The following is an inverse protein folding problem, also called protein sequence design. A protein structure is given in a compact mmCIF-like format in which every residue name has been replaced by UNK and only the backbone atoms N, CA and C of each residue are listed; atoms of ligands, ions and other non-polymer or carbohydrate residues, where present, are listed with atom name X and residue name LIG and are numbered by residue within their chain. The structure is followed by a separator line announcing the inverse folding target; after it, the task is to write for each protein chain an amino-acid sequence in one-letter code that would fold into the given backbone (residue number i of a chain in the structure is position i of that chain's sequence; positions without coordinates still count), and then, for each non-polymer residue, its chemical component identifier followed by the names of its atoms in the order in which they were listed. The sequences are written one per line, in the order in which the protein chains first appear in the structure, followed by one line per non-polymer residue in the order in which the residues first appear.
data_IF_714277419552
#
_entry.id   IF_714277419552
#
_cell.length_a   1.000
_cell.length_b   1.000
_cell.length_c   1.000
_cell.angle_alpha   90.00
_cell.angle_beta   90.00
_cell.angle_gamma   90.00
#
_symmetry.space_group_name_H-M   'P 1'
#
loop_
_entity.id
_entity.type
_entity.pdbx_description
1 polymer ?
#
# COMPACT_ATOMS: atom_id res chain seq x y z
N UNK A 1 21.45 7.02 -2.78
CA UNK A 1 21.70 5.82 -3.15
C UNK A 1 19.58 5.77 -3.60
N UNK A 2 19.19 5.44 -4.84
CA UNK A 2 17.64 5.70 -4.95
C UNK A 2 17.01 4.11 -4.56
N UNK A 3 15.94 4.12 -4.03
CA UNK A 3 15.15 2.99 -3.60
C UNK A 3 15.04 1.72 -4.29
N UNK A 4 14.39 2.48 -5.53
CA UNK A 4 13.92 1.97 -6.73
C UNK A 4 14.88 0.96 -6.76
N UNK A 5 16.09 1.91 -7.30
CA UNK A 5 17.54 1.03 -8.15
C UNK A 5 17.95 -0.25 -6.78
N UNK A 6 17.93 0.19 -5.65
CA UNK A 6 18.15 -0.92 -4.65
C UNK A 6 17.30 -2.16 -4.60
N UNK A 7 16.01 -1.62 -4.41
CA UNK A 7 14.92 -2.67 -4.75
C UNK A 7 15.55 -3.65 -5.82
N UNK A 8 15.88 -3.20 -7.39
CA UNK A 8 15.57 -3.81 -8.73
C UNK A 8 17.19 -4.67 -8.58
N UNK A 9 17.80 -4.35 -7.71
CA UNK A 9 18.95 -5.40 -7.33
C UNK A 9 18.74 -6.26 -6.35
N UNK A 10 18.20 -5.93 -5.34
CA UNK A 10 17.59 -7.37 -5.07
C UNK A 10 17.17 -8.70 -4.95
N UNK A 11 16.02 -7.88 -5.90
CA UNK A 11 14.99 -8.94 -6.69
C UNK A 11 15.95 -9.83 -7.44
N UNK A 12 17.19 -9.32 -8.24
CA UNK A 12 18.21 -10.46 -8.99
C UNK A 12 19.14 -11.09 -7.70
N UNK A 13 19.35 -10.92 -6.53
CA UNK A 13 19.69 -12.01 -6.17
C UNK A 13 19.42 -13.30 -5.62
N UNK A 14 20.02 -14.53 -5.50
CA UNK A 14 19.78 -16.05 -4.98
C UNK A 14 19.24 -15.83 -3.78
N UNK A 15 18.05 -16.35 -3.58
CA UNK A 15 17.24 -16.29 -1.88
C UNK A 15 16.03 -15.53 -2.05
N UNK A 16 15.97 -14.41 -3.24
CA UNK A 16 15.37 -13.85 -3.31
C UNK A 16 13.92 -13.88 -3.77
N UNK A 17 12.87 -13.50 -3.41
CA UNK A 17 11.44 -13.93 -4.50
C UNK A 17 10.05 -13.53 -4.03
N UNK A 18 9.38 -12.76 -4.86
CA UNK A 18 8.03 -12.65 -4.55
C UNK A 18 8.38 -10.77 -3.91
N UNK A 19 9.38 -10.20 -4.51
CA UNK A 19 9.53 -8.79 -4.60
C UNK A 19 9.27 -8.51 -5.27
N UNK A 20 8.24 -7.18 -5.45
CA UNK A 20 7.40 -6.27 -6.57
C UNK A 20 6.68 -6.19 -6.40
N UNK A 21 5.30 -6.85 -5.84
CA UNK A 21 4.17 -6.67 -5.21
C UNK A 21 3.83 -5.96 -3.80
N UNK A 22 3.11 -5.41 -3.45
CA UNK A 22 2.30 -5.52 -2.24
C UNK A 22 2.60 -6.53 -1.17
N UNK A 23 2.22 -7.79 -1.81
CA UNK A 23 3.01 -8.76 -0.76
C UNK A 23 3.52 -10.01 -1.61
N UNK A 24 4.00 -10.61 -0.67
CA UNK A 24 4.87 -12.13 -1.04
C UNK A 24 2.99 -12.82 -0.92
N UNK A 25 3.61 -13.75 -1.84
CA UNK A 25 2.33 -14.83 -2.82
C UNK A 25 3.04 -15.96 -2.16
N UNK A 26 2.50 -16.98 -1.20
CA UNK A 26 2.76 -18.40 -0.67
C UNK A 26 1.89 -19.08 -1.26
N UNK A 27 1.88 -20.22 -2.01
CA UNK A 27 1.05 -21.40 -2.20
C UNK A 27 1.23 -22.72 -1.50
N UNK A 28 0.32 -22.71 -0.13
CA UNK A 28 -0.28 -23.64 1.12
C UNK A 28 -0.30 -24.60 -0.12
N UNK A 29 -0.46 -26.12 0.15
CA UNK A 29 -0.89 -27.39 -0.24
C UNK A 29 -2.30 -27.32 -0.08
N UNK A 30 -3.21 -26.28 0.82
CA UNK A 30 -4.38 -25.91 0.76
C UNK A 30 -5.07 -25.14 -0.15
N UNK A 31 -6.40 -24.90 0.19
CA UNK A 31 -7.13 -23.64 -1.11
C UNK A 31 -7.16 -22.33 -0.91
N UNK A 32 -5.89 -22.04 -0.34
CA UNK A 32 -5.78 -20.59 -0.04
C UNK A 32 -3.87 -20.03 -0.86
N UNK A 33 -3.77 -18.91 -1.22
CA UNK A 33 -2.91 -18.39 -1.35
C UNK A 33 -2.32 -17.70 -0.01
N UNK A 34 -1.08 -17.79 0.64
CA UNK A 34 -0.78 -16.82 1.69
C UNK A 34 0.10 -15.59 1.65
N UNK A 35 -0.59 -14.37 1.87
CA UNK A 35 -0.22 -13.44 1.62
C UNK A 35 0.74 -12.92 2.62
N UNK A 36 2.16 -12.41 2.51
CA UNK A 36 2.93 -11.82 3.64
C UNK A 36 3.59 -10.33 3.38
N UNK A 37 3.57 -9.68 4.50
CA UNK A 37 3.45 -8.22 4.27
C UNK A 37 4.47 -7.66 5.70
N UNK A 38 5.72 -7.11 5.39
CA UNK A 38 5.91 -6.21 6.57
C UNK A 38 5.81 -4.83 6.50
N UNK A 39 5.75 -3.72 7.04
CA UNK A 39 5.77 -2.23 7.43
C UNK A 39 6.62 -1.71 8.35
N UNK A 40 7.46 -0.98 7.85
CA UNK A 40 8.43 -0.02 9.33
C UNK A 40 7.12 1.45 9.27
N UNK A 41 7.09 1.91 10.77
CA UNK A 41 7.02 3.12 11.58
C UNK A 41 7.96 3.62 12.13
N UNK A 42 8.55 4.52 11.89
CA UNK A 42 9.31 5.42 12.51
C UNK A 42 9.22 6.87 12.95
N UNK A 43 9.83 6.93 14.06
CA UNK A 43 9.11 8.44 14.72
C UNK A 43 9.89 9.18 13.70
N UNK A 44 9.27 10.60 13.10
CA UNK A 44 9.85 11.56 12.57
C UNK A 44 9.46 11.69 10.58
N UNK A 45 9.89 10.47 10.60
CA UNK A 45 9.33 9.63 9.20
C UNK A 45 7.41 9.58 9.04
N UNK A 46 7.27 8.82 9.52
CA UNK A 46 5.90 8.41 9.12
C UNK A 46 5.06 8.66 10.46
N UNK A 47 5.21 9.14 11.15
CA UNK A 47 4.50 10.13 12.32
C UNK A 47 5.14 11.26 13.33
N UNK A 48 4.66 11.97 13.74
CA UNK A 48 5.08 12.95 14.96
C UNK A 48 5.05 12.51 16.18
N UNK A 49 6.64 12.78 16.94
CA UNK A 49 6.24 12.59 18.16
C UNK A 49 5.11 12.84 18.98
N UNK A 50 4.60 14.12 18.20
CA UNK A 50 3.02 14.63 18.86
C UNK A 50 2.15 13.78 18.61
N UNK A 51 1.54 12.98 18.32
CA UNK A 51 0.69 11.57 17.46
C UNK A 51 0.36 11.23 19.08
N UNK A 52 -1.26 11.01 19.32
CA UNK A 52 -1.09 9.71 20.32
C UNK A 52 -0.73 8.53 20.19
N UNK A 53 -0.46 7.93 20.76
CA UNK A 53 0.45 6.33 21.07
C UNK A 53 -1.14 5.51 20.42
N UNK A 54 -1.92 5.72 20.47
CA UNK A 54 -3.54 4.91 19.77
C UNK A 54 -3.44 5.18 18.03
N UNK A 55 -3.59 6.35 18.02
CA UNK A 55 -3.13 6.47 16.95
C UNK A 55 -1.89 5.82 15.86
N UNK A 56 -0.58 5.88 16.93
CA UNK A 56 0.30 4.99 16.51
C UNK A 56 0.17 4.15 16.09
N UNK A 57 -0.27 3.29 17.01
CA UNK A 57 -0.38 1.92 16.83
C UNK A 57 -1.84 1.37 16.16
N UNK A 58 -2.41 2.40 15.89
CA UNK A 58 -3.48 1.85 14.49
C UNK A 58 -2.84 2.04 13.29
N UNK A 59 -2.19 3.54 13.45
CA UNK A 59 -0.97 3.36 11.90
C UNK A 59 -0.42 2.06 11.35
N UNK A 60 -0.01 1.88 12.88
CA UNK A 60 1.04 0.68 12.26
C UNK A 60 0.87 -0.26 11.99
N UNK A 61 -0.88 -0.87 12.54
CA UNK A 61 -1.28 -2.22 11.74
C UNK A 61 -2.17 -1.80 10.36
N UNK A 62 -2.43 -0.50 10.25
CA UNK A 62 -3.19 0.03 9.15
C UNK A 62 -2.63 -0.11 7.98
N UNK A 63 -1.17 0.02 7.47
CA UNK A 63 -0.28 0.21 6.23
C UNK A 63 -0.16 -1.15 5.78
N UNK A 64 0.61 -2.28 6.70
CA UNK A 64 0.02 -3.20 6.38
C UNK A 64 -1.12 -3.91 5.46
N UNK A 65 -2.09 -3.35 6.45
CA UNK A 65 -3.87 -4.00 5.65
C UNK A 65 -3.54 -3.21 3.96
N UNK A 66 -3.61 -2.07 4.13
CA UNK A 66 -3.86 -1.61 2.65
C UNK A 66 -2.77 -2.87 1.95
N UNK A 67 -1.58 -3.15 2.03
CA UNK A 67 -1.27 -3.99 1.14
C UNK A 67 -1.90 -5.48 0.95
N UNK A 68 -2.53 -5.56 2.09
CA UNK A 68 -3.04 -6.97 2.41
C UNK A 68 -4.90 -6.66 1.38
N UNK A 69 -5.02 -5.70 1.37
CA UNK A 69 -6.10 -5.06 0.46
C UNK A 69 -5.76 -5.51 -0.92
N UNK A 70 -4.57 -4.49 -1.41
CA UNK A 70 -4.41 -4.47 -2.61
C UNK A 70 -4.56 -5.53 -3.41
N UNK A 71 -3.66 -6.94 -2.39
CA UNK A 71 -3.61 -8.11 -2.79
C UNK A 71 -5.18 -9.20 -3.05
N UNK A 72 -6.12 -8.61 -2.28
CA UNK A 72 -7.04 -9.06 -2.38
C UNK A 72 -7.69 -10.00 -1.50
N UNK A 73 -6.86 -9.86 -0.67
CA UNK A 73 -6.73 -10.64 0.73
C UNK A 73 -7.12 -10.41 2.02
N UNK A 74 -7.30 -11.29 2.60
CA UNK A 74 -8.30 -11.54 3.84
C UNK A 74 -6.80 -11.29 4.79
N UNK A 75 -6.69 -10.61 5.82
CA UNK A 75 -5.73 -11.04 7.32
C UNK A 75 -6.16 -11.64 7.94
N UNK A 76 -5.35 -12.64 8.54
CA UNK A 76 -5.11 -13.14 9.68
C UNK A 76 -4.67 -13.07 10.90
N UNK A 77 -3.31 -13.10 10.67
CA UNK A 77 -2.59 -12.53 12.18
C UNK A 77 -1.12 -11.46 11.90
N UNK A 78 -0.85 -10.91 13.06
CA UNK A 78 0.32 -10.03 12.79
C UNK A 78 1.28 -10.24 13.69
N UNK A 79 2.49 -10.13 13.77
CA UNK A 79 3.68 -9.84 14.00
C UNK A 79 3.70 -8.19 14.74
N UNK A 80 4.63 -8.01 15.83
CA UNK A 80 4.87 -6.54 16.10
C UNK A 80 6.14 -6.51 16.58
N UNK A 81 7.41 -6.36 16.07
CA UNK A 81 8.72 -5.81 16.75
C UNK A 81 8.76 -4.18 17.20
N UNK A 82 8.61 -3.95 18.25
CA UNK A 82 8.51 -2.54 18.53
C UNK A 82 9.65 -1.95 19.52
N UNK A 83 10.37 -0.71 19.41
CA UNK A 83 11.81 -0.54 19.89
C UNK A 83 10.91 1.44 20.05
N UNK A 84 11.14 1.46 21.22
CA UNK A 84 10.82 2.60 22.56
C UNK A 84 11.88 2.92 23.23
N UNK A 85 11.88 4.74 23.28
CA UNK A 85 13.09 4.99 24.11
C UNK A 85 12.69 4.41 25.70
N UNK A 86 13.96 4.71 26.64
CA UNK A 86 13.41 4.49 27.81
C UNK A 86 12.19 5.24 28.88
N UNK A 87 12.21 6.34 28.16
CA UNK A 87 11.62 7.75 28.52
C UNK A 87 10.11 7.66 28.59
N UNK A 88 9.58 6.78 27.37
CA UNK A 88 8.21 6.59 27.26
C UNK A 88 7.91 5.07 28.51
N UNK A 89 6.68 5.90 29.01
CA UNK A 89 5.98 5.28 30.16
C UNK A 89 5.19 3.82 29.29
N UNK A 90 5.02 2.93 30.53
CA UNK A 90 4.14 1.74 30.32
C UNK A 90 2.87 1.98 30.16
N UNK A 91 2.19 3.18 30.61
CA UNK A 91 0.89 3.83 30.14
C UNK A 91 1.04 4.07 28.32
N UNK A 92 2.12 4.95 27.85
CA UNK A 92 1.99 4.96 26.67
C UNK A 92 2.25 4.17 25.75
N UNK A 93 2.82 2.66 26.19
CA UNK A 93 3.25 1.54 25.61
C UNK A 93 1.98 0.58 25.33
N UNK A 94 1.03 0.74 25.93
CA UNK A 94 -0.72 0.17 26.57
C UNK A 94 -1.44 1.03 25.45
N UNK A 95 -1.30 2.23 25.54
CA UNK A 95 -2.10 3.22 24.38
C UNK A 95 -1.69 2.62 23.12
N UNK A 96 -1.06 2.50 22.87
CA UNK A 96 -0.04 2.31 21.76
C UNK A 96 -0.68 0.53 21.03
N UNK A 97 -0.54 -0.29 21.93
CA UNK A 97 -1.67 -1.73 21.85
C UNK A 97 -2.78 -1.50 21.44
N UNK A 98 -3.44 -0.50 22.62
CA UNK A 98 -5.23 -0.54 22.52
C UNK A 98 -5.58 0.18 20.53
N UNK A 99 -4.72 0.84 20.15
CA UNK A 99 -4.80 1.44 19.25
C UNK A 99 -4.70 0.44 17.92
N UNK A 100 -3.33 -0.63 17.99
CA UNK A 100 -3.58 -1.42 17.07
C UNK A 100 -4.61 -2.53 17.22
N UNK A 101 -4.81 -3.37 18.33
CA UNK A 101 -5.46 -4.04 18.86
C UNK A 101 -7.07 -3.60 18.61
N UNK A 102 -7.31 -1.80 18.30
CA UNK A 102 -8.55 -1.79 18.01
C UNK A 102 -8.89 -2.20 16.01
N UNK A 103 -8.09 -1.79 15.73
CA UNK A 103 -8.17 -2.11 14.44
C UNK A 103 -7.87 -3.40 13.92
N UNK A 104 -7.38 -4.01 15.02
CA UNK A 104 -7.08 -5.78 14.57
C UNK A 104 -8.15 -6.60 14.67
N UNK A 105 -9.12 -5.88 15.84
CA UNK A 105 -10.27 -6.68 15.92
C UNK A 105 -11.50 -6.24 15.16
N UNK A 106 -11.51 -4.74 14.29
CA UNK A 106 -12.39 -4.43 13.53
C UNK A 106 -11.79 -5.25 11.88
N UNK A 107 -10.88 -5.40 12.08
CA UNK A 107 -10.21 -6.14 10.56
C UNK A 107 -10.18 -7.69 10.21
N UNK A 108 -10.67 -8.54 11.35
CA UNK A 108 -10.23 -9.64 12.25
C UNK A 108 -8.40 -10.15 12.37
N UNK A 109 -7.71 -8.82 12.58
CA UNK A 109 -6.10 -9.19 12.49
C UNK A 109 -6.12 -9.79 13.67
N UNK A 110 -5.38 -10.79 14.14
CA UNK A 110 -5.00 -11.16 15.88
C UNK A 110 -3.48 -10.90 15.76
N UNK A 111 -2.64 -10.14 16.58
CA UNK A 111 -1.80 -10.25 17.02
C UNK A 111 -1.32 -11.23 17.95
N UNK A 112 -0.35 -12.47 17.23
CA UNK A 112 -0.04 -13.45 17.71
C UNK A 112 1.36 -13.59 18.09
N UNK A 113 2.25 -12.41 18.54
CA UNK A 113 3.44 -12.33 19.10
C UNK A 113 4.22 -11.06 18.29
N UNK A 114 5.61 -11.00 18.53
CA UNK A 114 6.56 -9.82 18.03
C UNK A 114 7.70 -9.95 19.22
N UNK A 115 8.48 -8.52 19.18
CA UNK A 115 9.64 -8.13 20.29
C UNK A 115 9.33 -7.20 20.81
N UNK A 116 9.72 -6.56 21.72
CA UNK A 116 9.82 -5.63 22.79
C UNK A 116 11.56 -4.99 22.64
N UNK A 117 12.02 -4.07 22.13
CA UNK A 117 13.68 -4.04 22.30
C UNK A 117 13.21 -2.00 23.41
N UNK A 118 14.51 -1.34 23.46
CA UNK A 118 14.87 0.25 23.89
C UNK A 118 15.42 0.29 22.14
N UNK A 119 14.89 1.91 22.05
CA UNK A 119 15.99 2.44 20.86
C UNK A 119 15.78 4.17 21.59
N UNK A 120 16.37 5.20 20.70
CA UNK A 120 16.30 6.58 20.82
C UNK A 120 15.26 6.99 20.43
N UNK A 121 14.57 6.38 19.41
CA UNK A 121 13.36 6.64 18.70
C UNK A 121 12.27 6.08 18.97
N UNK A 122 11.13 5.76 18.85
CA UNK A 122 9.86 4.81 18.59
C UNK A 122 10.53 4.29 17.34
N UNK A 123 9.93 2.93 16.84
CA UNK A 123 10.24 2.78 15.67
C UNK A 123 9.56 1.28 16.00
N UNK A 124 8.30 0.77 14.52
CA UNK A 124 7.76 -0.40 14.73
C UNK A 124 7.95 -0.89 13.35
N UNK A 125 8.10 -2.00 13.37
CA UNK A 125 7.71 -3.40 12.08
C UNK A 125 7.05 -4.44 12.36
N UNK A 126 5.54 -4.08 11.59
CA UNK A 126 4.64 -4.64 11.53
C UNK A 126 4.27 -5.89 10.29
N UNK A 127 4.65 -7.40 10.92
CA UNK A 127 4.09 -8.28 9.65
C UNK A 127 2.72 -8.93 9.99
N UNK A 128 2.12 -8.92 8.48
CA UNK A 128 0.86 -8.90 8.66
C UNK A 128 0.76 -10.61 7.53
N UNK A 129 0.03 -11.11 7.99
CA UNK A 129 -0.31 -12.63 7.66
C UNK A 129 -1.47 -12.56 6.83
N UNK A 130 -1.80 -12.62 5.72
CA UNK A 130 -3.27 -12.79 5.33
C UNK A 130 -3.39 -13.82 4.15
N UNK A 131 -4.91 -13.60 3.57
CA UNK A 131 -4.84 -15.43 2.55
C UNK A 131 -5.63 -14.57 2.05
N UNK A 132 -5.50 -15.37 0.30
CA UNK A 132 -6.60 -15.17 -0.80
C UNK A 132 -7.09 -16.53 -1.24
N UNK A 133 -8.28 -16.76 -1.80
CA UNK A 133 -8.64 -18.04 -2.67
C UNK A 133 -7.73 -18.35 -3.79
N UNK A 134 -6.86 -19.21 -3.49
CA UNK A 134 -5.79 -20.15 -4.54
C UNK A 134 -5.60 -19.39 -5.43
N UNK A 135 -4.77 -18.51 -6.44
CA UNK A 135 -5.05 -18.21 -7.65
C UNK A 135 -5.38 -17.08 -8.09
N UNK A 136 -5.78 -16.16 -7.30
CA UNK A 136 -6.97 -14.81 -7.15
C UNK A 136 -6.18 -14.02 -6.42
N UNK A 137 -5.05 -14.15 -5.49
CA UNK A 137 -4.18 -12.86 -5.47
C UNK A 137 -4.05 -11.52 -6.34
N UNK A 138 -4.55 -10.59 -6.29
CA UNK A 138 -3.83 -9.32 -7.24
C UNK A 138 -2.19 -9.40 -7.26
N UNK A 139 -2.08 -8.73 -8.08
CA UNK A 139 -0.71 -8.63 -8.78
C UNK A 139 -0.45 -7.10 -9.06
N UNK A 140 0.66 -6.08 -9.52
CA UNK A 140 0.98 -5.25 -10.45
C UNK A 140 1.03 -5.59 -12.20
N UNK A 141 1.07 -6.40 -12.29
CA UNK A 141 1.92 -7.18 -13.54
C UNK A 141 0.47 -7.52 -14.12
N UNK A 142 -0.56 -7.48 -14.13
CA UNK A 142 -2.22 -8.85 -15.02
C UNK A 142 -2.56 -7.37 -15.76
N UNK A 143 -1.86 -6.04 -15.67
CA UNK A 143 -2.94 -5.19 -16.64
C UNK A 143 -2.71 -4.98 -18.26
N UNK A 144 -3.91 -4.72 -18.49
CA UNK A 144 -3.62 -5.05 -20.12
C UNK A 144 -4.01 -4.12 -20.91
N UNK A 145 -3.72 -3.11 -22.21
CA UNK A 145 -3.72 -2.50 -22.92
C UNK A 145 -5.52 -2.91 -23.34
N UNK A 146 -6.00 -1.41 -22.91
CA UNK A 146 -7.61 -1.31 -23.10
C UNK A 146 -8.33 -1.56 -21.62
N UNK A 147 -7.71 -2.04 -20.73
CA UNK A 147 -8.17 -2.16 -19.46
C UNK A 147 -8.42 -0.60 -19.06
N UNK A 148 -9.72 -0.28 -18.08
CA UNK A 148 -9.86 1.04 -17.20
C UNK A 148 -9.28 1.00 -16.10
N UNK A 149 -8.62 2.07 -15.63
CA UNK A 149 -8.14 2.46 -14.61
C UNK A 149 -8.97 3.09 -13.53
N UNK A 150 -9.02 2.75 -12.14
CA UNK A 150 -9.87 2.68 -11.74
C UNK A 150 -8.91 3.44 -9.85
N UNK A 151 -9.89 4.25 -8.88
CA UNK A 151 -8.95 4.36 -7.84
C UNK A 151 -10.29 4.47 -6.60
N UNK A 152 -9.96 3.91 -5.64
CA UNK A 152 -10.85 3.69 -4.29
C UNK A 152 -11.41 4.74 -3.82
N UNK A 153 -10.91 6.06 -4.09
CA UNK A 153 -11.69 7.15 -3.09
C UNK A 153 -10.80 8.43 -3.81
N UNK A 154 -10.90 9.89 -3.10
CA UNK A 154 -10.31 10.93 -3.27
C UNK A 154 -8.73 10.77 -3.25
N UNK A 155 -8.21 11.57 -3.46
CA UNK A 155 -6.74 11.70 -3.56
C UNK A 155 -5.82 13.15 -2.97
N UNK A 156 -4.58 13.28 -2.81
CA UNK A 156 -4.68 14.55 -1.61
C UNK A 156 -3.98 14.66 0.07
N UNK A 157 -4.90 13.54 0.91
CA UNK A 157 -4.95 13.52 1.72
C UNK A 157 -3.98 14.08 2.76
N UNK A 158 -4.26 14.35 4.03
CA UNK A 158 -3.31 14.86 5.12
C UNK A 158 -2.32 13.88 5.17
N UNK A 159 -1.27 14.00 4.93
CA UNK A 159 -0.24 12.43 5.66
C UNK A 159 -0.68 12.03 6.66
N UNK A 160 -1.04 12.75 7.87
CA UNK A 160 -1.35 12.43 9.33
C UNK A 160 -2.61 12.10 9.19
N UNK A 161 -3.24 11.50 8.84
CA UNK A 161 -4.72 11.30 8.89
C UNK A 161 -4.92 10.06 8.84
N UNK A 162 -6.08 9.42 9.43
CA UNK A 162 -6.60 8.24 9.72
C UNK A 162 -6.36 7.12 8.57
N UNK A 163 -5.50 6.20 8.21
CA UNK A 163 -5.54 5.19 7.15
C UNK A 163 -7.10 3.82 7.97
N UNK A 164 -7.80 3.63 6.33
CA UNK A 164 -8.75 2.92 6.18
C UNK A 164 -8.23 2.04 5.20
N UNK A 165 -8.06 0.87 5.82
CA UNK A 165 -7.52 -0.14 4.69
C UNK A 165 -8.73 -0.31 4.13
N UNK A 166 -8.75 -0.71 2.85
CA UNK A 166 -9.73 -0.73 1.63
C UNK A 166 -9.60 -2.68 1.46
N UNK A 167 -9.92 -2.85 2.54
CA UNK A 167 -9.70 -4.76 2.64
C UNK A 167 -11.29 -5.12 1.85
N UNK A 168 -12.36 -4.48 2.07
CA UNK A 168 -13.60 -5.28 1.60
C UNK A 168 -13.81 -4.90 0.16
N UNK A 169 -12.91 -4.27 -0.44
CA UNK A 169 -12.98 -3.50 -1.86
C UNK A 169 -11.87 -4.79 -2.59
N UNK A 170 -10.91 -4.66 -1.74
CA UNK A 170 -9.75 -5.55 -2.16
C UNK A 170 -10.55 -7.18 -2.31
N UNK A 171 -11.46 -7.52 -1.38
CA UNK A 171 -12.05 -8.94 -1.54
C UNK A 171 -12.65 -8.66 -2.59
N UNK A 172 -13.37 -7.78 -2.58
CA UNK A 172 -14.17 -7.63 -4.15
C UNK A 172 -13.81 -7.62 -5.33
N UNK A 173 -12.35 -7.23 -5.69
CA UNK A 173 -11.77 -7.37 -6.59
C UNK A 173 -10.63 -8.42 -7.30
N UNK A 174 -10.73 -9.13 -5.46
CA UNK A 174 -10.33 -10.66 -6.08
C UNK A 174 -10.32 -11.36 -7.38
N UNK A 175 -9.51 -11.74 -8.09
CA UNK A 175 -9.95 -12.66 -9.30
C UNK A 175 -10.72 -11.84 -10.51
N UNK A 176 -11.00 -10.52 -10.41
CA UNK A 176 -11.53 -9.72 -11.02
C UNK A 176 -10.91 -8.37 -11.96
N UNK A 177 -10.43 -8.10 -10.85
CA UNK A 177 -9.35 -7.32 -11.45
C UNK A 177 -7.94 -7.41 -12.38
N UNK A 178 -7.21 -6.83 -13.14
CA UNK A 178 -6.08 -7.48 -13.86
C UNK A 178 -4.93 -7.07 -13.06
N UNK A 179 -5.03 -5.77 -12.28
CA UNK A 179 -4.13 -5.48 -11.76
C UNK A 179 -4.59 -4.32 -10.34
N UNK A 180 -3.75 -4.59 -9.42
CA UNK A 180 -3.99 -3.69 -8.34
C UNK A 180 -2.81 -3.24 -7.38
N UNK A 181 -2.51 -1.96 -6.93
CA UNK A 181 -1.72 -1.20 -5.65
C UNK A 181 -2.45 -0.51 -4.99
N UNK A 182 -1.96 -0.23 -3.70
CA UNK A 182 -2.35 1.00 -3.24
C UNK A 182 -1.67 1.96 -3.62
N UNK A 183 -2.22 2.72 -2.92
CA UNK A 183 -1.35 4.39 -3.24
C UNK A 183 -0.47 4.92 -1.82
N UNK A 184 0.45 4.06 -1.55
CA UNK A 184 1.43 5.10 -0.45
C UNK A 184 2.39 6.32 -0.36
N UNK A 185 3.25 6.18 -2.01
CA UNK A 185 3.95 6.55 -2.51
C UNK A 185 3.75 7.89 -3.17
N UNK A 186 2.33 8.08 -4.10
CA UNK A 186 1.90 8.86 -4.93
C UNK A 186 1.32 7.98 -6.08
N UNK A 187 0.35 8.86 -6.62
CA UNK A 187 -0.10 8.36 -7.70
C UNK A 187 0.54 7.87 -9.19
N UNK A 188 1.47 9.10 -9.03
CA UNK A 188 2.32 9.17 -10.37
C UNK A 188 3.16 8.17 -10.38
N UNK A 189 3.74 7.74 -8.83
CA UNK A 189 4.87 7.04 -8.83
C UNK A 189 4.25 5.76 -9.31
N UNK A 190 3.60 5.43 -7.96
CA UNK A 190 2.83 4.20 -8.17
C UNK A 190 1.56 3.46 -9.44
N UNK A 191 1.42 4.21 -10.05
CA UNK A 191 0.71 4.11 -11.20
C UNK A 191 2.11 3.64 -12.46
N UNK A 192 3.12 4.20 -12.50
CA UNK A 192 4.34 4.11 -13.09
C UNK A 192 5.14 2.43 -12.53
N UNK A 193 4.88 2.25 -11.18
CA UNK A 193 5.09 1.02 -11.00
C UNK A 193 4.44 0.10 -11.39
N UNK A 194 2.56 -0.21 -11.58
CA UNK A 194 1.63 -0.61 -11.89
C UNK A 194 2.17 -0.82 -13.10
N UNK A 195 2.18 0.22 -14.10
CA UNK A 195 2.74 0.01 -15.63
C UNK A 195 3.57 -0.48 -15.79
N UNK A 196 4.62 -0.34 -15.37
CA UNK A 196 6.16 -0.96 -15.65
C UNK A 196 5.85 -2.42 -15.08
N UNK A 197 5.30 -2.80 -14.13
CA UNK A 197 5.10 -4.56 -13.97
C UNK A 197 4.09 -4.74 -15.26
N UNK A 198 3.10 -4.60 -15.26
CA UNK A 198 2.57 -4.94 -16.66
C UNK A 198 3.42 -4.54 -18.18
N UNK A 199 4.11 -3.69 -18.20
CA UNK A 199 4.82 -3.90 -19.44
C UNK A 199 4.19 -3.32 -20.15
N UNK A 200 3.26 -2.14 -19.73
CA UNK A 200 2.87 -1.06 -20.92
C UNK A 200 2.73 0.26 -20.45
N UNK A 201 1.96 1.32 -21.17
CA UNK A 201 1.80 2.88 -20.60
C UNK A 201 0.12 3.15 -19.77
N UNK A 202 0.14 4.05 -19.26
CA UNK A 202 -1.31 4.55 -18.47
C UNK A 202 -1.43 5.77 -18.99
N UNK A 203 -2.81 6.38 -19.64
CA UNK A 203 -3.24 7.56 -19.77
C UNK A 203 -4.19 7.68 -19.09
N UNK A 204 -3.97 9.09 -18.16
CA UNK A 204 -5.15 9.75 -16.97
C UNK A 204 -5.68 10.47 -17.85
N UNK A 205 -7.08 10.18 -17.30
CA UNK A 205 -8.22 11.49 -18.39
C UNK A 205 -8.86 12.55 -16.88
N UNK A 206 -8.84 11.96 -15.05
CA UNK A 206 -8.88 13.06 -14.45
C UNK A 206 -8.39 12.40 -13.03
N UNK A 207 -8.70 12.97 -11.95
CA UNK A 207 -7.94 12.75 -10.76
C UNK A 207 -9.21 13.25 -9.70
N UNK A 208 -9.96 12.38 -8.82
CA UNK A 208 -10.58 12.83 -7.97
C UNK A 208 -9.73 13.35 -6.22
N UNK A 209 -9.47 14.75 -6.36
CA UNK A 209 -9.17 15.03 -5.65
C UNK A 209 -9.84 15.47 -4.28
N UNK A 210 -9.32 15.19 -3.09
CA UNK A 210 -9.80 16.00 -1.66
C UNK A 210 -10.23 17.18 -1.53
N UNK A 211 -11.30 17.81 -1.01
CA UNK A 211 -11.76 19.22 -1.12
C UNK A 211 -10.36 19.85 -0.77
N UNK A 212 -9.99 21.16 -1.15
CA UNK A 212 -8.88 21.80 -0.55
C UNK A 212 -7.35 21.49 -1.01
N UNK A 213 -7.64 20.13 -1.31
CA UNK A 213 -6.09 19.61 -1.70
C UNK A 213 -5.62 20.17 -3.25
N UNK A 214 -4.74 20.18 -3.34
CA UNK A 214 -3.87 19.95 -4.92
C UNK A 214 -3.64 19.39 -5.38
N UNK A 215 -3.62 19.85 -6.78
CA UNK A 215 -4.15 18.79 -7.86
C UNK A 215 -1.93 17.87 -7.97
N UNK A 216 -1.06 18.90 -7.47
CA UNK A 216 0.28 18.47 -7.14
C UNK A 216 0.35 17.32 -6.10
N UNK A 217 -0.56 17.60 -5.09
CA UNK A 217 -0.56 16.74 -3.75
C UNK A 217 -0.88 15.70 -3.76
N UNK A 218 -2.29 15.40 -5.02
CA UNK A 218 -2.86 14.02 -5.07
C UNK A 218 -2.36 13.31 -5.74
N UNK A 219 -1.10 14.34 -6.98
CA UNK A 219 -0.67 12.85 -8.03
C UNK A 219 0.44 12.24 -7.14
N UNK A 220 1.32 13.47 -6.13
CA UNK A 220 2.56 12.83 -5.91
C UNK A 220 2.96 12.91 -4.20
N UNK A 221 2.12 13.40 -3.29
CA UNK A 221 1.93 14.03 -2.04
C UNK A 221 1.99 12.00 -1.33
N UNK A 222 1.90 11.47 -1.56
CA UNK A 222 1.90 9.68 -1.11
C UNK A 222 0.60 10.25 0.22
N UNK A 223 0.41 8.64 0.93
CA UNK A 223 0.07 8.50 2.36
C UNK A 223 -1.84 8.66 1.92
N UNK A 224 -1.91 8.19 0.43
CA UNK A 224 -3.61 8.39 0.68
C UNK A 224 -3.95 7.18 0.63
N UNK A 225 -3.37 5.85 0.95
CA UNK A 225 -3.87 4.59 1.23
C UNK A 225 -5.13 3.68 0.46
N UNK A 226 -5.64 4.57 -0.56
CA UNK A 226 -6.47 4.18 -1.65
C UNK A 226 -5.93 2.79 -2.61
N UNK A 227 -6.96 2.66 -3.07
CA UNK A 227 -6.38 0.85 -4.40
C UNK A 227 -6.75 1.40 -5.51
N UNK A 228 -5.81 1.73 -6.06
CA UNK A 228 -5.51 1.78 -7.51
C UNK A 228 -5.50 0.05 -8.63
N UNK A 229 -6.63 0.25 -9.12
CA UNK A 229 -6.66 -1.01 -10.25
C UNK A 229 -7.12 -1.06 -11.45
N UNK A 230 -6.83 -1.88 -12.11
CA UNK A 230 -7.47 -1.55 -13.43
C UNK A 230 -8.48 -3.28 -13.42
N UNK A 231 -9.56 -2.99 -14.80
CA UNK A 231 -10.71 -3.88 -14.73
C UNK A 231 -10.47 -3.97 -16.65
N UNK A 232 -11.15 -5.11 -17.32
CA UNK A 232 -11.66 -4.88 -18.34
C UNK A 232 -12.39 -4.37 -18.63
N UNK A 233 -12.59 -3.88 -19.75
CA UNK A 233 -14.14 -2.70 -20.36
C UNK A 233 -15.14 -3.15 -20.16
N UNK A 234 -15.68 -4.42 -20.24
CA UNK A 234 -17.02 -4.62 -19.74
C UNK A 234 -17.25 -5.08 -18.23
N UNK A 235 -16.12 -5.28 -17.76
CA UNK A 235 -16.25 -5.60 -16.34
C UNK A 235 -16.99 -4.45 -15.50
N UNK A 236 -18.20 -4.59 -14.40
CA UNK A 236 -18.79 -3.78 -13.56
C UNK A 236 -17.81 -3.26 -12.56
N UNK A 237 -17.21 -1.93 -12.51
CA UNK A 237 -16.35 -1.67 -11.33
C UNK A 237 -17.61 -1.25 -9.93
N UNK A 238 -17.05 -1.78 -8.67
CA UNK A 238 -17.78 -1.81 -7.50
C UNK A 238 -17.92 -0.42 -7.10
N UNK A 239 -19.11 -0.43 -6.44
CA UNK A 239 -19.39 0.97 -6.04
C UNK A 239 -18.84 1.69 -5.00
N UNK A 240 -18.43 3.26 -5.44
CA UNK A 240 -17.87 4.45 -4.91
C UNK A 240 -15.93 4.00 -5.08
N UNK A 241 -16.03 3.32 -6.65
CA UNK A 241 -14.57 4.05 -7.52
C UNK A 241 -14.76 4.71 -8.66
N UNK A 242 -13.94 5.68 -8.55
CA UNK A 242 -13.91 6.48 -9.69
C UNK A 242 -13.02 6.20 -10.64
N UNK A 243 -13.28 5.56 -11.87
CA UNK A 243 -12.43 5.94 -13.36
C UNK A 243 -11.50 7.22 -13.55
N UNK A 244 -10.50 6.40 -13.22
CA UNK A 244 -9.66 7.79 -13.80
C UNK A 244 -8.46 7.91 -14.71
N UNK A 245 -8.52 6.55 -15.94
CA UNK A 245 -8.18 6.74 -17.37
C UNK A 245 -8.04 5.09 -17.94
N UNK A 246 -7.09 5.05 -18.53
CA UNK A 246 -7.08 4.10 -19.46
C UNK A 246 -5.44 3.03 -19.41
N UNK A 247 -5.60 2.05 -19.24
CA UNK A 247 -4.13 1.29 -19.41
C UNK A 247 -3.81 1.20 -21.09
N UNK A 248 -3.12 1.59 -21.55
CA UNK A 248 -2.45 1.63 -23.46
C UNK A 248 -1.27 0.93 -23.81
N UNK A 249 -1.20 0.86 -25.14
CA UNK A 249 -0.03 0.25 -25.75
C UNK A 249 1.51 1.62 -25.46
N UNK A 250 2.06 1.26 -25.20
CA UNK A 250 3.49 2.02 -25.06
C UNK A 250 4.96 1.97 -24.29
N UNK A 251 5.39 2.71 -24.24
CA UNK A 251 6.68 1.84 -23.53
C UNK A 251 6.24 1.72 -21.87
N UNK A 252 6.63 0.64 -21.35
CA UNK A 252 6.55 -0.07 -20.02
C UNK A 252 6.75 1.14 -19.15
N UNK A 253 5.55 1.76 -17.78
CA UNK A 253 6.11 2.41 -17.29
C UNK A 253 5.68 4.25 -17.32
N UNK A 254 5.78 4.17 -18.79
CA UNK A 254 4.76 5.76 -19.36
C UNK A 254 3.47 6.20 -18.53
N UNK A 255 3.35 7.04 -18.08
CA UNK A 255 1.94 7.56 -17.94
C UNK A 255 2.02 8.96 -18.55
N UNK A 256 0.80 8.80 -19.34
CA UNK A 256 0.27 10.62 -20.01
C UNK A 256 -1.15 10.86 -18.83
N UNK A 257 -0.70 12.23 -18.86
CA UNK A 257 -2.01 13.15 -17.86
C UNK A 257 -2.26 14.78 -18.81
N UNK A 258 -2.92 14.93 -19.20
CA UNK A 258 -3.39 15.81 -20.33
C UNK A 258 -2.61 15.59 -21.74
N UNK A 259 -1.94 14.84 -22.45
CA UNK A 259 -1.06 14.28 -23.33
C UNK A 259 0.25 14.50 -23.07
N UNK A 260 0.55 14.97 -21.79
CA UNK A 260 1.89 15.36 -21.11
C UNK A 260 2.34 13.73 -20.87
N UNK A 261 4.09 14.21 -20.90
CA UNK A 261 4.28 12.68 -19.74
C UNK A 261 4.09 13.23 -18.63
N UNK A 262 4.03 12.29 -18.00
CA UNK A 262 3.87 12.58 -15.94
C UNK A 262 4.85 11.85 -15.56
N UNK A 263 5.84 12.87 -15.12
CA UNK A 263 7.20 12.37 -14.12
C UNK A 263 6.65 11.24 -12.69
N UNK A 264 7.39 10.00 -12.85
CA UNK A 264 6.93 9.56 -11.61
C UNK A 264 7.84 10.28 -10.26
N UNK A 265 7.31 11.27 -9.37
CA UNK A 265 7.45 11.86 -8.57
C UNK A 265 6.31 11.27 -7.07
N UNK A 266 7.49 11.21 -6.37
CA UNK A 266 6.43 10.34 -5.06
C UNK A 266 7.68 10.59 -3.57
N UNK A 267 7.59 10.14 -2.63
CA UNK A 267 7.92 9.44 -1.42
C UNK A 267 9.24 8.78 -1.63
N UNK A 268 10.08 8.72 -1.49
CA UNK A 268 11.64 8.20 -1.57
C UNK A 268 12.27 8.03 -0.42
N UNK A 269 12.52 7.02 0.56
CA UNK A 269 13.24 7.10 2.09
C UNK A 269 14.42 7.05 1.52
N UNK A 270 15.51 6.88 0.19
CA UNK A 270 16.80 7.32 0.12
C UNK A 270 17.25 8.73 -0.70
N UNK A 271 16.05 8.78 -0.80
CA UNK A 271 16.17 10.62 -1.21
C UNK A 271 16.49 11.78 -0.85
N UNK A 272 17.73 12.28 -0.13
CA UNK A 272 17.87 13.41 0.38
C UNK A 272 16.47 14.28 -0.10
N UNK A 273 15.85 15.31 0.68
CA UNK A 273 15.14 16.37 0.83
C UNK A 273 15.37 17.11 0.45
N UNK A 274 15.02 17.35 -1.03
CA UNK A 274 15.77 18.95 -1.88
C UNK A 274 15.16 19.78 -1.34
#
# INVERSE_FOLDING_TARGET
MNELALIDRLRIMDGVSGIGDDCAVFRPKASEDLLLKTDQLIEGVHFLKTMRPEAIGERALARPLSDIAAAGGDPRCCLLALAVPRTRSERWILSFFRGLLSLGKKTGTVLVGGDLAHDEKVHCSVMVVGAVARGKALTRDGARPGDLLYVSGRLGKPWDQRIQPRLELGRKLAGKATACIDLSDGLSLDLHRLAKASGIAAQLDRIPIVRGATLERALHGGEDYELLFTLPPRAKPPAGTTRIGTMVRGRAGTVLFEGKKLAPRGYDHFETAR
#
